data_IF_426265902117
#
_entry.id   IF_426265902117
#
_cell.length_a   1.000
_cell.length_b   1.000
_cell.length_c   1.000
_cell.angle_alpha   90.00
_cell.angle_beta   90.00
_cell.angle_gamma   90.00
#
_symmetry.space_group_name_H-M   'P 1'
#
loop_
_entity.id
_entity.type
_entity.pdbx_description
1 polymer ?
#
# COMPACT_ATOMS: atom_id res chain seq x y z
N UNK A 1 39.94 0.67 6.27
CA UNK A 1 38.79 0.94 5.44
C UNK A 1 37.76 0.74 6.60
N UNK A 2 37.84 1.22 7.60
CA UNK A 2 36.52 1.41 8.69
C UNK A 2 36.36 2.81 8.85
N UNK A 3 37.15 3.61 7.99
CA UNK A 3 36.52 5.41 7.74
C UNK A 3 35.98 5.22 6.53
N UNK A 4 35.02 6.18 7.06
CA UNK A 4 33.73 6.57 6.13
C UNK A 4 34.02 6.70 4.53
N UNK A 5 35.27 7.99 4.96
CA UNK A 5 35.77 8.75 3.79
C UNK A 5 36.47 8.38 3.06
N UNK A 6 37.01 6.74 3.19
CA UNK A 6 38.23 6.18 2.38
C UNK A 6 37.41 4.69 1.90
N UNK A 7 35.84 4.57 2.28
CA UNK A 7 35.16 3.32 2.27
C UNK A 7 34.83 3.30 0.22
N UNK A 8 35.46 2.42 -0.63
CA UNK A 8 35.20 2.84 -1.77
C UNK A 8 34.15 1.14 -2.09
N UNK A 9 34.35 0.23 -1.50
CA UNK A 9 33.88 -1.05 -1.13
C UNK A 9 31.98 -0.76 -1.08
N UNK A 10 31.47 -1.01 -2.31
CA UNK A 10 29.81 -1.03 -1.47
C UNK A 10 29.66 -1.56 -0.27
N UNK A 11 29.96 -3.06 -0.61
CA UNK A 11 29.38 -4.07 0.99
C UNK A 11 29.78 -3.23 1.89
N UNK A 12 31.03 -2.50 2.00
CA UNK A 12 31.52 -1.68 3.47
C UNK A 12 30.65 -0.42 3.56
N UNK A 13 30.49 0.11 2.37
CA UNK A 13 29.62 1.28 3.08
C UNK A 13 27.89 0.89 3.55
N UNK A 14 27.59 -0.28 3.07
CA UNK A 14 26.38 -1.24 3.60
C UNK A 14 26.68 -1.41 4.73
N UNK A 15 27.22 -2.55 5.38
CA UNK A 15 27.82 -2.48 6.68
C UNK A 15 27.79 -1.67 7.62
N UNK A 16 28.41 -0.68 7.51
CA UNK A 16 28.86 0.70 7.81
C UNK A 16 27.50 1.41 8.30
N UNK A 17 26.79 1.83 7.16
CA UNK A 17 25.43 2.57 7.17
C UNK A 17 24.32 1.60 8.44
N UNK A 18 24.02 0.25 8.27
CA UNK A 18 23.09 -0.57 9.14
C UNK A 18 24.16 -0.73 10.78
N UNK A 19 25.30 -0.79 10.67
CA UNK A 19 25.83 -0.24 12.13
C UNK A 19 24.99 0.81 12.42
N UNK A 20 24.71 2.06 11.82
CA UNK A 20 24.64 3.24 12.33
C UNK A 20 22.88 3.32 12.50
N UNK A 21 22.34 2.19 12.02
CA UNK A 21 21.01 2.01 12.16
C UNK A 21 20.47 2.68 10.85
N UNK A 22 20.79 2.55 9.53
CA UNK A 22 20.41 3.21 8.57
C UNK A 22 20.13 1.97 7.46
N UNK A 23 18.63 1.67 6.98
CA UNK A 23 17.89 0.70 6.04
C UNK A 23 18.18 1.54 5.11
N UNK A 24 19.51 1.02 4.01
CA UNK A 24 19.29 1.43 2.60
C UNK A 24 18.12 1.04 1.88
N UNK A 25 17.72 1.97 0.62
CA UNK A 25 16.48 2.04 -0.16
C UNK A 25 17.50 1.45 -1.17
N UNK A 26 17.25 0.52 -1.97
CA UNK A 26 18.00 -0.13 -2.85
C UNK A 26 16.94 0.39 -4.14
N UNK A 27 16.06 0.74 -4.75
CA UNK A 27 14.69 0.81 -5.43
C UNK A 27 13.75 1.86 -4.40
N UNK A 28 12.74 2.36 -5.74
CA UNK A 28 11.85 3.26 -5.01
C UNK A 28 10.56 2.92 -5.86
N UNK A 29 9.46 2.94 -5.92
CA UNK A 29 8.36 2.60 -6.77
C UNK A 29 8.27 4.48 -7.77
N UNK A 30 7.87 4.24 -8.93
CA UNK A 30 7.49 5.46 -9.86
C UNK A 30 6.00 5.35 -9.04
N UNK A 31 5.89 6.68 -8.81
CA UNK A 31 4.68 7.48 -8.33
C UNK A 31 3.96 8.23 -9.64
N UNK A 32 2.51 8.30 -9.64
CA UNK A 32 1.86 9.09 -10.82
C UNK A 32 0.27 8.84 -10.03
N UNK A 33 -0.15 10.23 -11.18
CA UNK A 33 -1.62 9.84 -11.05
C UNK A 33 -2.41 9.43 -12.21
N UNK A 34 -2.93 8.66 -12.09
CA UNK A 34 -4.29 7.95 -13.48
C UNK A 34 -5.35 8.52 -12.97
N UNK A 35 -5.94 9.05 -14.11
CA UNK A 35 -7.26 9.35 -14.35
C UNK A 35 -8.08 8.09 -14.75
N UNK A 36 -9.55 8.16 -13.97
CA UNK A 36 -10.06 7.16 -14.44
C UNK A 36 -11.28 7.68 -14.56
N UNK A 37 -12.17 7.40 -16.20
CA UNK A 37 -12.90 7.73 -16.49
C UNK A 37 -13.99 6.43 -16.33
N UNK A 38 -15.61 7.37 -16.83
CA UNK A 38 -16.74 6.31 -16.70
C UNK A 38 -18.01 7.12 -17.80
N UNK A 39 -18.68 6.88 -18.66
CA UNK A 39 -19.84 7.01 -18.71
C UNK A 39 -20.69 6.63 -17.67
N UNK A 40 -21.44 7.80 -17.61
CA UNK A 40 -22.78 7.41 -16.71
C UNK A 40 -24.00 7.48 -17.09
N UNK A 41 -25.23 7.28 -17.51
CA UNK A 41 -26.50 7.75 -17.80
C UNK A 41 -27.25 8.95 -17.08
N UNK A 42 -27.66 9.59 -17.57
CA UNK A 42 -28.27 10.97 -16.88
C UNK A 42 -29.47 10.83 -15.69
N UNK A 43 -29.60 11.52 -15.12
CA UNK A 43 -30.85 11.52 -13.99
C UNK A 43 -31.31 12.88 -14.07
N UNK A 44 -32.82 13.05 -13.54
CA UNK A 44 -33.50 14.23 -14.05
C UNK A 44 -33.31 14.47 -15.24
N UNK A 45 -34.68 15.74 -15.54
CA UNK A 45 -35.13 16.38 -16.65
C UNK A 45 -34.42 17.84 -16.78
N UNK A 46 -34.45 18.30 -17.94
CA UNK A 46 -34.24 19.85 -18.13
C UNK A 46 -33.25 20.56 -17.68
N UNK A 47 -33.18 21.59 -16.42
CA UNK A 47 -31.97 22.25 -15.97
C UNK A 47 -31.82 21.58 -14.41
N UNK A 48 -32.65 20.25 -14.32
CA UNK A 48 -32.14 19.07 -13.35
C UNK A 48 -31.56 17.96 -13.58
N UNK A 49 -30.95 18.16 -15.54
CA UNK A 49 -30.36 17.16 -15.97
C UNK A 49 -28.95 16.87 -15.07
N UNK A 50 -28.84 15.64 -14.48
CA UNK A 50 -27.69 15.33 -13.70
C UNK A 50 -26.59 13.87 -14.10
N UNK A 51 -25.81 13.54 -13.85
CA UNK A 51 -24.98 12.10 -13.82
C UNK A 51 -25.94 11.64 -12.70
N UNK A 52 -26.22 10.37 -13.19
CA UNK A 52 -26.44 9.20 -12.20
C UNK A 52 -25.39 8.42 -11.56
N UNK A 53 -25.02 8.97 -10.46
CA UNK A 53 -23.81 8.38 -9.80
C UNK A 53 -24.17 7.20 -8.88
N UNK A 54 -25.17 6.29 -8.94
CA UNK A 54 -25.82 5.35 -8.52
C UNK A 54 -24.83 3.96 -9.32
N UNK A 55 -24.48 4.44 -10.71
CA UNK A 55 -23.59 4.04 -12.00
C UNK A 55 -22.29 3.92 -11.57
N UNK A 56 -22.19 5.01 -10.81
CA UNK A 56 -20.32 4.87 -10.41
C UNK A 56 -19.79 4.16 -9.89
N UNK A 57 -18.81 3.51 -10.49
CA UNK A 57 -17.82 2.80 -9.87
C UNK A 57 -17.05 3.12 -8.84
N UNK A 58 -16.56 1.99 -7.78
CA UNK A 58 -15.75 2.23 -6.83
C UNK A 58 -14.77 1.12 -7.24
N UNK A 59 -13.48 2.01 -7.46
CA UNK A 59 -12.00 1.64 -7.59
C UNK A 59 -11.14 0.81 -6.40
N UNK A 60 -11.16 -0.47 -6.00
CA UNK A 60 -9.99 -0.43 -4.87
C UNK A 60 -8.58 0.04 -4.96
N UNK A 61 -8.23 0.66 -3.71
CA UNK A 61 -6.79 0.20 -3.85
C UNK A 61 -6.18 -1.14 -3.98
N UNK A 62 -5.27 -0.77 -4.75
CA UNK A 62 -4.50 -2.05 -5.30
C UNK A 62 -4.66 -2.50 -6.67
N UNK A 63 -5.50 -1.92 -7.53
CA UNK A 63 -6.11 -2.15 -8.76
C UNK A 63 -5.01 -1.59 -9.70
N UNK A 64 -5.08 -3.00 -10.52
CA UNK A 64 -3.75 -3.02 -11.41
C UNK A 64 -4.12 -2.52 -12.55
N UNK A 65 -3.06 -1.32 -13.57
CA UNK A 65 -3.32 -0.85 -14.10
C UNK A 65 -2.04 -1.01 -14.95
N UNK A 66 -2.06 -1.16 -16.42
CA UNK A 66 -1.10 -1.12 -17.26
C UNK A 66 -1.05 -0.44 -18.55
N UNK A 67 0.22 -0.17 -18.92
CA UNK A 67 0.42 0.80 -20.07
C UNK A 67 0.87 0.18 -20.78
N UNK A 68 0.05 0.73 -22.54
CA UNK A 68 0.87 0.12 -23.56
C UNK A 68 1.91 -0.51 -23.66
N UNK A 69 3.40 -0.45 -23.27
CA UNK A 69 4.54 -0.69 -22.88
C UNK A 69 4.56 -1.71 -21.96
N UNK A 70 3.54 -2.02 -21.29
CA UNK A 70 3.66 -2.84 -19.92
C UNK A 70 4.40 -2.63 -18.80
N UNK A 71 3.84 -1.74 -18.12
CA UNK A 71 4.63 -1.12 -17.55
C UNK A 71 3.41 -0.76 -16.49
N UNK A 72 3.15 -1.45 -15.38
CA UNK A 72 2.62 -1.82 -14.13
C UNK A 72 2.39 -0.89 -13.15
N UNK A 73 1.35 0.02 -12.64
CA UNK A 73 0.96 0.51 -11.61
C UNK A 73 -0.61 -0.05 -10.81
N UNK A 74 -0.01 0.50 -9.51
CA UNK A 74 -1.50 -0.13 -8.66
C UNK A 74 -2.18 1.19 -7.83
N UNK A 75 -3.05 1.42 -8.10
CA UNK A 75 -3.21 2.03 -7.17
C UNK A 75 -3.26 2.33 -5.62
N UNK A 76 -3.20 3.69 -5.07
CA UNK A 76 -2.50 2.96 -3.38
C UNK A 76 -3.55 3.88 -2.57
N UNK A 77 -4.71 4.25 -2.93
CA UNK A 77 -6.12 3.72 -2.18
C UNK A 77 -7.04 4.22 -3.12
N UNK A 78 -8.66 4.36 -2.36
CA UNK A 78 -9.64 3.79 -3.49
C UNK A 78 -9.88 5.08 -3.70
N UNK A 79 -10.55 4.40 -5.57
CA UNK A 79 -11.37 5.95 -6.20
C UNK A 79 -13.04 5.40 -6.10
N UNK A 80 -13.45 6.10 -5.09
CA UNK A 80 -14.93 6.34 -5.39
C UNK A 80 -15.54 7.34 -6.08
N UNK A 81 -15.87 6.92 -7.44
CA UNK A 81 -16.64 7.97 -8.05
C UNK A 81 -17.74 8.37 -7.97
N UNK A 82 -18.52 7.93 -7.26
CA UNK A 82 -19.78 8.24 -6.60
C UNK A 82 -20.08 9.43 -5.55
N UNK A 83 -18.62 9.65 -4.97
CA UNK A 83 -18.17 10.32 -4.07
C UNK A 83 -17.04 11.50 -4.21
N UNK A 84 -17.10 13.09 -3.70
CA UNK A 84 -16.30 14.18 -3.97
C UNK A 84 -15.49 14.37 -2.77
N UNK A 85 -14.13 14.50 -2.74
CA UNK A 85 -13.36 14.90 -1.67
C UNK A 85 -12.76 16.05 -1.68
N UNK A 86 -12.21 16.96 -0.71
CA UNK A 86 -11.33 18.25 -1.36
C UNK A 86 -10.07 17.34 -1.76
N UNK A 87 -9.61 16.58 -1.79
CA UNK A 87 -8.73 15.83 -2.38
C UNK A 87 -8.62 15.24 -3.73
N UNK A 88 -9.76 14.69 -3.77
CA UNK A 88 -10.25 14.19 -4.60
C UNK A 88 -11.51 14.78 -5.30
N UNK A 89 -11.14 15.73 -6.47
CA UNK A 89 -12.66 16.63 -7.17
C UNK A 89 -13.09 15.47 -8.39
N UNK A 90 -14.17 15.15 -8.76
CA UNK A 90 -14.91 14.56 -9.41
C UNK A 90 -15.28 16.14 -10.09
N UNK A 91 -14.83 15.32 -11.68
CA UNK A 91 -15.31 16.02 -12.73
C UNK A 91 -16.37 15.46 -13.55
N UNK A 92 -17.55 16.41 -14.54
CA UNK A 92 -18.51 15.45 -15.05
C UNK A 92 -19.00 16.56 -16.37
N UNK A 93 -19.27 15.93 -17.48
CA UNK A 93 -19.04 16.79 -18.50
C UNK A 93 -20.18 16.17 -19.19
N UNK A 94 -21.01 16.85 -20.04
CA UNK A 94 -22.05 15.97 -21.09
C UNK A 94 -21.46 15.23 -21.97
N UNK A 95 -21.36 14.30 -22.04
CA UNK A 95 -20.72 12.82 -23.29
C UNK A 95 -21.64 13.57 -25.10
N UNK A 96 -22.71 12.86 -23.89
CA UNK A 96 -24.27 12.82 -25.60
C UNK A 96 -25.26 13.54 -25.12
N UNK A 97 -26.32 13.88 -25.88
CA UNK A 97 -27.34 14.75 -25.97
C UNK A 97 -28.03 14.16 -26.85
N UNK A 98 -29.67 14.04 -26.63
CA UNK A 98 -30.74 13.42 -27.66
C UNK A 98 -30.50 14.31 -28.41
N UNK A 99 -30.70 14.44 -29.84
CA UNK A 99 -30.91 15.21 -31.01
C UNK A 99 -32.14 15.60 -30.86
N UNK A 100 -33.40 15.06 -30.09
CA UNK A 100 -34.56 15.40 -30.62
C UNK A 100 -34.99 16.67 -29.47
N UNK A 101 -34.53 16.41 -28.44
CA UNK A 101 -35.09 16.84 -27.01
C UNK A 101 -33.52 17.45 -26.68
N UNK A 102 -32.46 17.80 -27.33
CA UNK A 102 -31.38 18.40 -26.72
C UNK A 102 -31.03 17.99 -25.13
N UNK A 103 -31.87 16.90 -24.87
CA UNK A 103 -31.40 16.25 -23.06
C UNK A 103 -30.02 15.74 -23.11
N UNK A 104 -29.24 15.94 -22.38
CA UNK A 104 -28.45 14.96 -21.64
C UNK A 104 -28.83 13.41 -21.51
N UNK A 105 -27.92 12.96 -22.24
CA UNK A 105 -28.48 11.04 -22.09
C UNK A 105 -27.29 10.27 -21.36
N UNK A 106 -26.08 10.50 -21.70
CA UNK A 106 -25.17 10.45 -20.97
C UNK A 106 -23.58 11.74 -20.53
N UNK A 107 -23.32 10.87 -19.17
CA UNK A 107 -22.37 12.19 -19.00
C UNK A 107 -21.02 11.73 -18.82
N UNK A 108 -19.99 12.34 -18.99
CA UNK A 108 -18.72 11.78 -19.13
C UNK A 108 -18.04 12.15 -17.43
N UNK A 109 -17.62 11.19 -16.47
CA UNK A 109 -17.33 11.38 -15.23
C UNK A 109 -15.79 11.24 -15.16
N UNK A 110 -14.61 11.57 -14.57
CA UNK A 110 -13.35 11.74 -14.41
C UNK A 110 -13.23 11.91 -13.13
N UNK A 111 -12.11 10.92 -12.75
CA UNK A 111 -11.29 11.69 -11.12
C UNK A 111 -9.90 11.12 -11.41
N UNK A 112 -9.01 11.63 -10.55
CA UNK A 112 -8.26 11.46 -10.35
C UNK A 112 -7.72 10.57 -8.87
N UNK A 113 -6.71 9.57 -9.32
CA UNK A 113 -6.25 8.65 -8.36
C UNK A 113 -4.81 8.58 -8.48
N UNK A 114 -4.13 8.60 -7.02
CA UNK A 114 -2.29 8.07 -6.88
C UNK A 114 -2.28 6.94 -7.11
N UNK A 115 -0.86 6.87 -8.00
CA UNK A 115 -0.95 5.09 -7.95
C UNK A 115 0.90 5.35 -8.04
N UNK A 116 1.57 3.85 -7.99
CA UNK A 116 2.28 3.45 -7.98
C UNK A 116 2.88 2.52 -8.73
N UNK A 117 3.77 2.29 -9.00
CA UNK A 117 4.77 1.20 -10.31
C UNK A 117 4.69 0.18 -9.54
N UNK A 118 4.48 -0.89 -9.68
CA UNK A 118 5.54 -2.22 -8.94
C UNK A 118 4.25 -3.61 -8.92
N UNK A 119 4.52 -4.68 -9.49
CA UNK A 119 4.03 -5.99 -9.11
C UNK A 119 4.14 -6.68 -7.38
N UNK A 120 2.86 -7.48 -7.57
CA UNK A 120 2.69 -7.96 -6.10
C UNK A 120 3.40 -9.43 -6.82
N UNK A 121 3.90 -10.34 -5.78
CA UNK A 121 4.40 -11.27 -6.25
C UNK A 121 4.18 -12.09 -4.79
N UNK A 122 4.00 -13.51 -4.85
CA UNK A 122 4.08 -14.40 -3.43
C UNK A 122 5.02 -15.49 -3.62
N UNK A 123 5.29 -15.53 -2.29
CA UNK A 123 6.81 -16.34 -2.22
C UNK A 123 6.40 -17.48 -1.03
N UNK A 124 6.17 -18.70 -0.78
CA UNK A 124 6.52 -19.73 -0.30
C UNK A 124 7.58 -20.10 0.25
N UNK A 125 7.66 -20.36 1.63
CA UNK A 125 8.85 -20.66 1.85
C UNK A 125 8.78 -22.37 2.84
N UNK A 126 9.68 -23.27 3.07
CA UNK A 126 9.70 -24.26 3.96
C UNK A 126 10.37 -24.16 5.27
N UNK A 127 10.20 -24.11 6.50
CA UNK A 127 10.90 -24.18 7.55
C UNK A 127 11.00 -25.57 7.82
N UNK A 128 12.22 -26.29 8.34
CA UNK A 128 12.31 -27.09 8.92
C UNK A 128 12.50 -27.31 10.57
N UNK A 129 12.69 -27.80 11.44
CA UNK A 129 12.42 -27.35 12.65
C UNK A 129 13.16 -26.31 13.67
N UNK A 130 12.24 -26.17 14.30
CA UNK A 130 12.40 -24.52 15.05
C UNK A 130 14.25 -24.20 15.08
N UNK A 131 14.24 -23.22 14.88
CA UNK A 131 15.88 -22.28 14.96
C UNK A 131 15.79 -20.86 14.83
N UNK A 132 16.33 -20.75 16.24
CA UNK A 132 16.79 -19.26 16.02
C UNK A 132 17.19 -18.51 14.94
N UNK A 133 16.21 -17.10 14.66
CA UNK A 133 16.81 -15.93 13.94
C UNK A 133 17.21 -17.07 12.38
N UNK A 134 16.12 -17.48 12.26
CA UNK A 134 15.71 -18.75 10.87
C UNK A 134 15.86 -17.20 9.53
N UNK A 135 16.51 -17.45 8.05
CA UNK A 135 16.57 -16.57 7.08
C UNK A 135 16.06 -17.27 6.00
N UNK A 136 15.31 -16.39 5.02
CA UNK A 136 15.21 -16.52 4.22
C UNK A 136 15.31 -15.40 2.83
N UNK A 137 15.60 -15.73 1.94
CA UNK A 137 16.41 -15.35 0.88
C UNK A 137 14.90 -14.88 0.00
N UNK A 138 14.90 -13.72 -0.36
CA UNK A 138 13.75 -13.89 -1.36
C UNK A 138 14.46 -13.66 -2.41
N UNK A 139 13.36 -14.18 -3.73
CA UNK A 139 14.40 -14.63 -5.12
C UNK A 139 14.53 -13.53 -6.19
N UNK A 140 13.31 -12.64 -5.69
CA UNK A 140 13.01 -11.67 -6.59
C UNK A 140 14.65 -10.65 -6.11
N UNK A 141 15.25 -9.59 -6.87
CA UNK A 141 15.76 -8.61 -7.15
C UNK A 141 14.85 -7.20 -6.32
N UNK A 142 15.23 -6.12 -5.93
CA UNK A 142 14.47 -5.07 -6.05
C UNK A 142 13.09 -5.35 -5.05
N UNK A 143 13.14 -5.82 -4.15
CA UNK A 143 12.31 -5.99 -3.70
C UNK A 143 11.99 -4.68 -2.72
N UNK A 144 10.45 -4.16 -2.97
CA UNK A 144 10.35 -2.41 -2.51
C UNK A 144 9.62 -2.50 -0.66
N UNK A 145 8.96 -3.64 -0.93
CA UNK A 145 8.21 -3.48 0.48
C UNK A 145 7.65 -5.19 0.45
N UNK A 146 7.69 -5.05 1.82
CA UNK A 146 6.45 -6.71 2.35
C UNK A 146 5.17 -6.87 2.64
N UNK A 147 4.29 -6.80 1.61
CA UNK A 147 2.98 -6.61 1.98
C UNK A 147 2.28 -7.04 3.24
N UNK A 148 2.65 -8.32 3.09
CA UNK A 148 1.96 -9.31 3.64
C UNK A 148 2.97 -10.88 4.71
N UNK A 149 2.83 -11.04 5.54
CA UNK A 149 3.57 -12.40 5.95
C UNK A 149 3.12 -13.29 6.75
N UNK A 150 2.68 -14.25 6.46
CA UNK A 150 1.80 -14.86 6.90
C UNK A 150 2.06 -16.87 7.04
N UNK A 151 1.85 -17.38 8.04
CA UNK A 151 1.79 -18.76 8.37
C UNK A 151 1.55 -19.66 7.64
N UNK A 152 1.47 -20.92 7.86
CA UNK A 152 0.51 -22.08 7.69
C UNK A 152 -0.79 -22.30 8.61
N UNK A 153 -0.38 -21.78 9.88
CA UNK A 153 -1.70 -21.24 10.69
C UNK A 153 -2.73 -19.91 10.31
N UNK A 154 -1.92 -19.72 9.31
CA UNK A 154 -3.17 -18.18 9.12
C UNK A 154 -2.45 -17.02 9.92
N UNK A 155 -1.46 -16.84 11.06
CA UNK A 155 -0.92 -16.39 11.59
C UNK A 155 -0.47 -15.00 10.92
N UNK A 156 -0.66 -13.96 11.27
CA UNK A 156 0.19 -12.79 10.71
C UNK A 156 1.99 -12.47 11.66
N UNK A 157 2.58 -12.31 10.53
CA UNK A 157 4.30 -11.63 11.13
C UNK A 157 4.23 -10.45 10.81
N UNK A 158 4.33 -9.67 11.85
CA UNK A 158 4.87 -8.38 11.80
C UNK A 158 6.73 -7.81 11.39
N UNK A 159 6.46 -7.03 10.11
CA UNK A 159 7.63 -6.15 10.05
C UNK A 159 7.93 -5.36 11.13
N UNK A 160 9.96 -5.39 11.68
CA UNK A 160 9.42 -4.59 13.12
C UNK A 160 11.46 -4.18 12.52
N UNK A 161 11.50 -3.32 13.28
CA UNK A 161 13.16 -2.59 13.04
C UNK A 161 14.44 -3.65 13.59
N UNK A 162 13.80 -4.12 14.76
CA UNK A 162 14.45 -5.10 15.45
C UNK A 162 13.80 -6.23 16.06
N UNK A 163 14.54 -7.42 16.10
CA UNK A 163 13.38 -8.43 16.50
C UNK A 163 13.88 -8.34 18.16
N UNK A 164 14.11 -7.39 18.95
CA UNK A 164 14.28 -7.04 20.33
C UNK A 164 12.66 -6.26 20.24
N UNK A 165 12.59 -6.29 19.56
CA UNK A 165 11.07 -4.77 19.52
C UNK A 165 9.89 -6.10 19.28
N UNK A 166 9.00 -5.87 20.49
CA UNK A 166 8.39 -6.76 20.77
C UNK A 166 6.59 -5.67 20.27
N UNK A 167 6.75 -4.64 20.43
CA UNK A 167 5.80 -3.27 20.05
C UNK A 167 5.57 -2.52 18.58
N UNK A 168 4.90 -2.35 17.81
CA UNK A 168 4.27 -2.37 16.73
C UNK A 168 3.27 -0.94 17.00
N UNK A 169 2.55 -0.13 16.30
CA UNK A 169 1.80 0.74 15.61
C UNK A 169 1.01 -0.06 14.90
N UNK A 170 -0.20 -0.22 15.07
CA UNK A 170 -1.45 -0.51 14.69
C UNK A 170 -2.37 0.12 14.20
N UNK A 171 -2.59 0.51 12.18
CA UNK A 171 -3.49 1.47 12.08
C UNK A 171 -5.19 1.01 12.05
N UNK A 172 -5.81 1.55 13.39
CA UNK A 172 -7.38 0.92 13.21
C UNK A 172 -8.00 2.05 12.51
N UNK A 173 -9.22 1.52 12.15
CA UNK A 173 -10.06 2.59 11.55
C UNK A 173 -11.10 3.14 12.94
N UNK A 174 -11.03 4.56 12.58
CA UNK A 174 -11.44 5.68 13.72
C UNK A 174 -13.06 5.62 13.77
N UNK A 175 -13.38 4.18 14.50
CA UNK A 175 -15.53 4.16 14.78
C UNK A 175 -15.51 4.13 16.02
N UNK A 176 -16.72 3.82 16.17
CA UNK A 176 -17.31 4.03 17.62
C UNK A 176 -17.27 2.41 18.22
N UNK A 177 -16.48 1.57 17.92
CA UNK A 177 -16.63 -0.16 18.30
C UNK A 177 -14.67 0.05 18.67
N UNK A 178 -14.17 1.12 18.06
CA UNK A 178 -12.30 1.27 18.57
C UNK A 178 -12.23 1.81 19.29
N UNK A 179 -13.03 3.46 19.11
CA UNK A 179 -12.43 4.64 20.57
C UNK A 179 -14.05 4.90 19.94
N UNK A 180 -14.67 5.52 20.77
CA UNK A 180 -16.22 5.55 21.41
C UNK A 180 -15.29 7.41 21.49
N UNK A 181 -14.66 7.46 22.20
CA UNK A 181 -14.37 8.76 21.94
C UNK A 181 -13.74 9.76 20.55
N UNK A 182 -13.24 9.22 20.35
CA UNK A 182 -12.55 10.11 18.90
C UNK A 182 -13.29 9.42 17.80
N UNK A 183 -14.06 9.14 17.60
CA UNK A 183 -15.00 8.15 16.62
C UNK A 183 -15.84 9.75 15.85
N UNK A 184 -16.20 10.58 16.81
CA UNK A 184 -16.85 11.84 16.10
C UNK A 184 -16.18 12.94 15.12
N UNK A 185 -14.53 12.43 15.13
CA UNK A 185 -13.78 12.93 13.89
C UNK A 185 -12.95 12.16 13.01
N UNK A 186 -13.95 11.08 12.85
CA UNK A 186 -13.68 10.14 12.25
C UNK A 186 -13.71 10.56 10.48
N UNK A 187 -14.33 11.77 9.83
CA UNK A 187 -14.27 12.34 8.64
C UNK A 187 -13.01 12.77 8.45
N UNK A 188 -12.29 13.49 10.14
CA UNK A 188 -11.26 14.69 9.71
C UNK A 188 -9.54 13.74 9.41
N UNK A 189 -10.00 12.79 10.82
CA UNK A 189 -9.11 11.29 11.06
C UNK A 189 -9.59 10.03 10.76
N UNK A 190 -9.54 9.89 9.70
CA UNK A 190 -10.26 7.94 9.68
C UNK A 190 -9.64 6.91 10.18
N UNK A 191 -8.13 6.88 10.58
CA UNK A 191 -7.47 6.18 11.25
C UNK A 191 -6.50 6.70 12.35
N UNK A 192 -6.94 5.60 13.33
CA UNK A 192 -6.00 6.04 14.61
C UNK A 192 -4.88 4.56 14.55
N UNK A 193 -3.90 5.20 15.72
CA UNK A 193 -3.16 4.31 16.06
C UNK A 193 -2.98 4.02 17.19
N UNK A 194 -3.24 2.73 17.06
CA UNK A 194 -2.94 1.46 18.30
C UNK A 194 -1.63 0.86 18.70
N UNK A 195 -1.00 1.26 19.84
CA UNK A 195 -0.07 0.54 20.31
C UNK A 195 -0.39 -1.34 20.70
N UNK A 196 0.09 -2.41 19.64
CA UNK A 196 0.26 -3.72 19.75
C UNK A 196 1.27 -4.13 19.97
N UNK A 197 1.31 -5.71 20.71
CA UNK A 197 1.81 -6.61 21.10
C UNK A 197 2.36 -7.71 19.86
N UNK A 198 3.57 -7.88 20.02
CA UNK A 198 3.89 -8.73 18.86
C UNK A 198 4.66 -9.79 18.98
N UNK A 199 4.28 -10.69 18.87
CA UNK A 199 5.14 -12.30 19.08
C UNK A 199 5.68 -12.85 17.90
N UNK A 200 5.00 -13.05 16.82
CA UNK A 200 5.58 -13.10 15.82
C UNK A 200 5.99 -12.26 14.52
N UNK A 201 6.92 -11.74 14.56
CA UNK A 201 7.78 -10.74 13.85
C UNK A 201 8.76 -11.08 13.02
N UNK A 202 9.21 -10.10 12.39
CA UNK A 202 10.59 -10.44 11.32
C UNK A 202 11.21 -9.16 10.96
N UNK A 203 12.42 -8.93 10.72
CA UNK A 203 13.41 -8.21 9.94
C UNK A 203 13.72 -7.84 8.30
N UNK A 204 13.37 -7.22 7.63
CA UNK A 204 13.76 -7.50 6.18
C UNK A 204 15.58 -6.49 6.35
N UNK A 205 16.52 -7.47 5.65
CA UNK A 205 17.81 -7.03 5.59
C UNK A 205 17.90 -6.65 3.94
N UNK A 206 18.63 -5.60 3.83
CA UNK A 206 18.94 -5.56 1.94
C UNK A 206 20.35 -5.93 1.84
N UNK A 207 20.52 -6.87 0.74
CA UNK A 207 22.10 -7.03 0.52
C UNK A 207 22.15 -6.38 -0.58
N UNK A 208 23.93 -5.94 -0.45
CA UNK A 208 24.23 -5.53 -1.56
C UNK A 208 24.19 -6.22 -2.99
N UNK A 209 24.08 -7.15 -3.18
CA UNK A 209 23.88 -8.00 -4.64
C UNK A 209 21.83 -7.70 -5.24
N UNK A 210 21.59 -6.70 -4.34
CA UNK A 210 19.90 -6.19 -4.69
C UNK A 210 18.88 -7.28 -4.05
N UNK A 211 19.38 -8.37 -3.53
CA UNK A 211 18.45 -9.06 -2.83
C UNK A 211 18.00 -8.40 -1.48
N UNK A 212 16.64 -9.25 -1.19
CA UNK A 212 16.44 -9.21 0.46
C UNK A 212 16.17 -10.28 1.20
N UNK A 213 17.01 -10.02 2.46
CA UNK A 213 17.10 -11.34 3.39
C UNK A 213 15.64 -11.41 4.14
N UNK A 214 14.69 -12.11 4.82
CA UNK A 214 13.95 -12.17 6.36
C UNK A 214 14.69 -12.78 7.08
N UNK A 215 14.55 -11.92 8.23
CA UNK A 215 15.09 -12.72 9.29
C UNK A 215 13.95 -12.69 10.46
N UNK A 216 14.06 -14.39 11.07
CA UNK A 216 12.20 -14.30 11.70
C UNK A 216 12.81 -15.27 13.20
N UNK A 217 12.17 -14.28 14.17
CA UNK A 217 12.49 -14.57 15.51
C UNK A 217 11.83 -13.94 16.62
N UNK A 218 11.73 -13.97 17.67
CA UNK A 218 11.24 -13.51 18.58
C UNK A 218 12.55 -13.13 19.49
N UNK A 219 13.36 -13.94 19.74
CA UNK A 219 14.73 -13.31 20.49
C UNK A 219 14.64 -14.04 22.15
N UNK A 220 13.20 -14.50 22.24
CA UNK A 220 12.59 -15.00 23.74
C UNK A 220 12.16 -15.86 23.47
N UNK A 221 11.97 -17.24 23.80
CA UNK A 221 11.46 -18.74 24.10
C UNK A 221 10.32 -18.00 24.85
N UNK A 222 9.16 -17.54 24.88
CA UNK A 222 8.31 -17.59 25.83
C UNK A 222 8.29 -19.44 26.07
N UNK A 223 8.98 -19.85 27.05
CA UNK A 223 8.47 -21.17 27.55
C UNK A 223 7.60 -21.06 28.53
N UNK A 224 6.28 -20.96 28.15
CA UNK A 224 5.29 -21.09 29.34
C UNK A 224 4.59 -22.72 29.21
#
# INVERSE_FOLDING_TARGET
ESLLGYSEELRTLYAMAQSFGYKPRLSAPSSTKLEFFQLVPNTGEGNNAAPDYNYALNIKAGTRVETADGVVFRTIEDCDMRYESARSKREAEIFERDSATDTPTYWYIRKEVRAQSGNVTNEDFSFGGAKKYDKVLLSNSNVIDIISCTDSDGNKWYEVDSLAQDTIFDEIENNSDNDPSLSQYSSDVPYILRLKRVSKRFTTFKRPDGKTELRFGAGVSDNA
#
